data_IF_473300205256
#
_entry.id   IF_473300205256
#
_cell.length_a   1.000
_cell.length_b   1.000
_cell.length_c   1.000
_cell.angle_alpha   90.00
_cell.angle_beta   90.00
_cell.angle_gamma   90.00
#
_symmetry.space_group_name_H-M   'P 1'
#
loop_
_entity.id
_entity.type
_entity.pdbx_description
1 polymer ?
#
# COMPACT_ATOMS: atom_id res chain seq x y z
N UNK A 1 2.07 0.47 24.44
CA UNK A 1 1.37 -0.95 24.39
C UNK A 1 1.54 -2.17 25.00
N UNK A 2 0.67 -2.71 25.36
CA UNK A 2 0.89 -4.63 25.74
C UNK A 2 0.45 -5.33 25.27
N UNK A 3 1.73 -5.86 23.85
CA UNK A 3 0.31 -6.90 23.06
C UNK A 3 0.77 -8.46 23.63
N UNK A 4 -0.65 -8.92 23.54
CA UNK A 4 -0.18 -10.27 23.40
C UNK A 4 0.11 -11.50 22.64
N UNK A 5 0.07 -10.58 21.32
CA UNK A 5 0.85 -11.63 19.83
C UNK A 5 1.23 -10.33 19.11
N UNK A 6 2.36 -11.20 18.33
CA UNK A 6 3.02 -10.42 17.35
C UNK A 6 3.42 -11.03 15.83
N UNK A 7 2.62 -10.19 14.78
CA UNK A 7 3.39 -11.05 14.03
C UNK A 7 4.89 -10.58 13.11
N UNK A 8 6.24 -11.74 12.87
CA UNK A 8 6.71 -11.15 12.33
C UNK A 8 6.63 -11.66 10.44
N UNK A 9 6.69 -10.13 9.48
CA UNK A 9 6.76 -10.67 8.73
C UNK A 9 8.23 -10.51 7.74
N UNK A 10 8.63 -11.84 7.42
CA UNK A 10 9.70 -12.00 6.45
C UNK A 10 10.31 -13.22 7.48
N UNK A 11 11.55 -13.87 6.56
CA UNK A 11 12.11 -14.82 6.80
C UNK A 11 13.29 -14.57 7.99
N UNK A 12 13.87 -15.67 8.56
CA UNK A 12 15.30 -14.87 9.48
C UNK A 12 16.44 -14.05 9.47
N UNK A 13 16.26 -14.44 7.87
CA UNK A 13 17.52 -13.60 7.29
C UNK A 13 17.49 -11.32 7.48
N UNK A 14 16.16 -11.47 7.57
CA UNK A 14 15.48 -10.37 7.86
C UNK A 14 15.18 -9.91 9.18
N UNK A 15 14.89 -10.74 9.70
CA UNK A 15 14.25 -10.57 11.25
C UNK A 15 14.83 -11.92 11.70
N UNK A 16 15.88 -11.79 12.75
CA UNK A 16 16.33 -13.08 13.33
C UNK A 16 15.97 -13.39 14.23
N UNK A 17 16.07 -15.20 14.47
CA UNK A 17 15.18 -15.95 15.60
C UNK A 17 15.47 -15.34 17.00
N UNK A 18 16.66 -13.99 17.38
CA UNK A 18 16.74 -13.53 18.39
C UNK A 18 15.83 -12.32 18.73
N UNK A 19 15.02 -11.97 17.79
CA UNK A 19 13.48 -10.81 18.10
C UNK A 19 12.67 -12.09 18.58
N UNK A 20 12.48 -13.22 17.66
CA UNK A 20 11.29 -13.83 17.94
C UNK A 20 11.51 -14.33 19.58
N UNK A 21 12.45 -15.00 19.96
CA UNK A 21 12.96 -15.63 21.57
C UNK A 21 12.79 -14.00 22.84
N UNK A 22 13.04 -13.20 21.93
CA UNK A 22 12.88 -11.97 23.26
C UNK A 22 11.73 -11.61 23.11
N UNK A 23 10.88 -11.72 21.91
CA UNK A 23 9.19 -11.56 22.19
C UNK A 23 8.19 -12.83 22.89
N UNK A 24 8.60 -13.81 22.93
CA UNK A 24 8.26 -15.30 23.06
C UNK A 24 9.11 -14.68 25.15
N UNK A 25 9.96 -14.16 25.15
CA UNK A 25 10.58 -14.25 26.52
C UNK A 25 9.57 -12.89 27.18
N UNK A 26 9.24 -12.00 26.44
CA UNK A 26 8.16 -11.19 27.24
C UNK A 26 6.69 -11.58 27.15
N UNK A 27 6.48 -12.86 26.97
CA UNK A 27 4.99 -13.59 26.73
C UNK A 27 4.62 -13.07 26.02
N UNK A 28 4.74 -12.40 24.99
CA UNK A 28 4.05 -12.34 23.39
C UNK A 28 3.78 -13.41 23.10
N UNK A 29 3.06 -13.97 22.26
CA UNK A 29 3.20 -14.94 21.11
C UNK A 29 3.39 -14.63 19.72
N UNK A 30 3.92 -15.32 18.76
CA UNK A 30 4.75 -14.87 17.96
C UNK A 30 4.35 -15.82 17.07
N UNK A 31 3.81 -15.44 15.36
CA UNK A 31 3.95 -15.81 14.22
C UNK A 31 4.69 -15.32 13.81
N UNK A 32 5.64 -16.33 12.73
CA UNK A 32 5.96 -15.49 11.51
C UNK A 32 5.33 -15.90 10.18
N UNK A 33 5.14 -14.88 9.49
CA UNK A 33 4.69 -14.94 8.16
C UNK A 33 5.64 -14.41 7.16
N UNK A 34 6.78 -15.24 7.01
CA UNK A 34 8.07 -15.51 6.29
C UNK A 34 8.03 -16.17 5.33
N UNK A 35 9.00 -16.11 4.00
CA UNK A 35 9.18 -17.27 3.10
C UNK A 35 10.51 -16.63 2.81
N UNK A 36 11.41 -17.42 1.73
CA UNK A 36 12.73 -17.47 1.46
C UNK A 36 13.11 -16.14 0.03
N UNK A 37 11.46 -15.78 -0.07
CA UNK A 37 11.32 -14.75 -1.36
C UNK A 37 10.84 -13.93 -0.70
N UNK A 38 10.41 -12.48 -1.13
CA UNK A 38 9.05 -11.86 -0.79
C UNK A 38 7.73 -12.44 -1.24
N UNK A 39 7.99 -12.72 -2.65
CA UNK A 39 7.01 -13.96 -3.23
C UNK A 39 6.20 -14.85 -2.18
N UNK A 40 7.31 -15.37 -1.21
CA UNK A 40 6.56 -16.24 -0.40
C UNK A 40 5.85 -15.69 0.70
N UNK A 41 6.52 -14.98 1.15
CA UNK A 41 6.48 -13.74 2.41
C UNK A 41 4.82 -13.21 2.02
N UNK A 42 4.48 -12.50 0.79
CA UNK A 42 3.34 -11.98 0.64
C UNK A 42 2.59 -13.10 0.16
N UNK A 43 2.76 -14.70 -0.12
CA UNK A 43 1.70 -15.30 -0.43
C UNK A 43 1.30 -15.93 1.25
N UNK A 44 2.27 -16.06 2.58
CA UNK A 44 2.02 -16.60 3.64
C UNK A 44 1.30 -15.48 4.09
N UNK A 45 1.46 -13.70 4.24
CA UNK A 45 0.32 -12.62 4.67
C UNK A 45 -0.79 -13.15 3.81
N UNK A 46 -0.89 -13.65 2.79
CA UNK A 46 -1.74 -13.50 2.07
C UNK A 46 -2.83 -14.50 2.58
N UNK A 47 -2.65 -15.86 3.30
CA UNK A 47 -3.10 -17.16 3.40
C UNK A 47 -3.76 -16.73 5.01
N UNK A 48 -3.01 -15.51 5.75
CA UNK A 48 -3.27 -14.56 7.19
C UNK A 48 -4.54 -14.18 7.15
N UNK A 49 -4.71 -13.30 5.59
CA UNK A 49 -5.58 -12.09 5.38
C UNK A 49 -6.60 -12.96 5.28
N UNK A 50 -6.65 -14.06 4.01
CA UNK A 50 -7.91 -14.54 3.53
C UNK A 50 -8.29 -13.53 2.33
N UNK A 51 -9.00 -14.31 1.35
CA UNK A 51 -8.92 -13.90 -0.12
C UNK A 51 -10.85 -13.81 -0.42
N UNK A 52 -11.57 -13.64 0.20
CA UNK A 52 -12.94 -13.69 0.32
C UNK A 52 -13.91 -12.33 -0.01
N UNK A 53 -12.56 -11.46 -0.12
CA UNK A 53 -12.86 -10.31 -0.59
C UNK A 53 -11.84 -9.60 -1.85
N UNK A 54 -11.53 -10.12 -2.88
CA UNK A 54 -10.84 -10.57 -3.49
C UNK A 54 -9.25 -10.28 -2.94
N UNK A 55 -8.03 -10.26 -4.31
CA UNK A 55 -6.93 -9.50 -4.07
C UNK A 55 -6.27 -8.49 -4.57
N UNK A 56 -5.44 -7.85 -4.14
CA UNK A 56 -4.46 -7.17 -5.22
C UNK A 56 -2.78 -8.14 -6.03
N UNK A 57 -3.10 -7.46 -6.73
CA UNK A 57 -1.85 -8.07 -7.60
C UNK A 57 -1.04 -7.14 -8.06
N UNK A 58 0.60 -6.71 -6.94
CA UNK A 58 1.33 -6.02 -7.42
C UNK A 58 2.76 -6.20 -7.58
N UNK A 59 3.71 -5.62 -8.57
CA UNK A 59 4.72 -6.13 -8.84
C UNK A 59 5.85 -6.56 -7.72
N UNK A 60 6.41 -7.77 -7.67
CA UNK A 60 7.69 -7.38 -6.65
C UNK A 60 8.02 -6.94 -6.89
N UNK A 61 8.64 -6.28 -7.96
CA UNK A 61 9.85 -5.48 -8.53
C UNK A 61 9.96 -4.04 -8.06
N UNK A 62 8.91 -3.23 -8.00
CA UNK A 62 8.54 -2.01 -7.33
C UNK A 62 7.74 -1.97 -6.10
N UNK A 63 7.65 -1.15 -5.60
CA UNK A 63 6.83 -0.61 -4.54
C UNK A 63 5.71 0.33 -4.40
N UNK A 64 5.90 1.11 -5.03
CA UNK A 64 4.83 2.30 -5.41
C UNK A 64 3.41 1.86 -5.94
N UNK A 65 3.60 1.07 -6.37
CA UNK A 65 2.04 0.52 -6.88
C UNK A 65 1.40 -0.39 -5.42
N UNK A 66 2.34 -1.19 -5.29
CA UNK A 66 2.06 -1.54 -3.77
C UNK A 66 1.71 -1.36 -2.46
N UNK A 67 2.56 0.49 -2.39
CA UNK A 67 2.27 1.06 -1.26
C UNK A 67 0.68 1.68 -1.52
N UNK A 68 0.55 2.27 -3.00
CA UNK A 68 -0.44 3.23 -3.23
C UNK A 68 -2.05 2.87 -2.89
N UNK A 69 -1.93 1.17 -2.75
CA UNK A 69 -3.18 0.72 -2.64
C UNK A 69 -3.34 -0.28 -1.30
N UNK A 70 -2.17 -0.07 -0.16
CA UNK A 70 -1.93 -0.42 0.84
C UNK A 70 -2.92 -0.34 1.91
N UNK A 71 -3.31 0.76 1.96
CA UNK A 71 -4.73 1.32 3.29
C UNK A 71 -5.34 0.46 3.05
N UNK A 72 -5.93 1.15 1.58
CA UNK A 72 -7.66 0.35 0.86
C UNK A 72 -7.86 -0.88 0.75
N UNK A 73 -6.58 -1.30 0.66
CA UNK A 73 -6.51 -2.73 0.23
C UNK A 73 -6.48 -3.33 1.73
N UNK A 74 -5.79 -3.00 2.87
CA UNK A 74 -5.68 -3.49 4.34
C UNK A 74 -7.77 -2.94 5.00
N UNK A 75 -8.08 -2.01 4.29
CA UNK A 75 -9.20 -1.60 4.85
C UNK A 75 -10.33 -2.36 4.34
N UNK A 76 -10.16 -3.25 3.02
CA UNK A 76 -10.85 -3.86 2.80
C UNK A 76 -10.67 -5.55 2.73
N UNK A 77 -9.83 -5.74 3.29
CA UNK A 77 -9.41 -7.08 3.39
C UNK A 77 -9.27 -7.72 2.49
N UNK A 78 -8.39 -7.06 1.64
CA UNK A 78 -7.62 -7.63 0.26
C UNK A 78 -6.11 -7.93 0.71
N UNK A 79 -5.38 -9.13 0.64
CA UNK A 79 -3.97 -9.12 0.48
C UNK A 79 -3.59 -8.79 -0.54
N UNK A 80 -2.29 -8.00 -0.68
CA UNK A 80 -1.23 -8.17 -1.96
C UNK A 80 -0.81 -8.91 -1.91
N UNK A 81 -0.90 -9.49 -3.15
CA UNK A 81 0.14 -10.74 -3.54
C UNK A 81 0.96 -10.47 -4.78
N UNK A 82 2.25 -10.87 -4.37
CA UNK A 82 3.45 -10.20 -5.57
C UNK A 82 3.58 -11.03 -6.66
N UNK A 83 3.90 -10.32 -7.87
CA UNK A 83 4.27 -10.90 -8.95
C UNK A 83 5.45 -10.41 -9.98
N UNK A 84 6.21 -11.47 -10.64
CA UNK A 84 7.15 -10.65 -11.46
C UNK A 84 6.17 -10.02 -12.90
N UNK A 85 6.46 -10.02 -13.94
CA UNK A 85 6.38 -9.05 -15.12
C UNK A 85 5.55 -10.13 -16.02
N UNK A 86 6.47 -11.13 -16.37
CA UNK A 86 6.02 -12.20 -17.20
C UNK A 86 5.58 -13.22 -16.62
N UNK A 87 6.33 -13.58 -15.58
CA UNK A 87 6.29 -15.12 -14.84
C UNK A 87 4.60 -15.33 -13.90
N UNK A 88 3.90 -16.41 -14.03
CA UNK A 88 2.99 -17.00 -13.38
C UNK A 88 3.42 -18.27 -12.60
N UNK A 89 3.99 -17.34 -11.32
CA UNK A 89 4.68 -18.99 -10.90
C UNK A 89 4.22 -19.58 -10.56
N UNK A 90 4.92 -20.94 -10.08
CA UNK A 90 3.73 -22.24 -8.87
C UNK A 90 3.47 -21.69 -7.61
N UNK A 91 4.01 -20.95 -7.11
CA UNK A 91 3.66 -20.89 -6.12
C UNK A 91 2.15 -19.74 -6.33
N UNK A 92 1.96 -18.85 -6.89
CA UNK A 92 0.82 -17.77 -7.24
C UNK A 92 0.16 -18.61 -8.22
N UNK A 93 0.37 -19.85 -8.31
CA UNK A 93 -0.51 -20.60 -9.26
C UNK A 93 -1.22 -21.58 -8.56
N UNK A 94 -0.30 -21.88 -7.42
CA UNK A 94 -0.66 -22.58 -6.55
C UNK A 94 -2.03 -22.25 -5.60
N UNK A 95 -1.31 -21.00 -5.04
CA UNK A 95 -2.37 -20.00 -4.03
C UNK A 95 -3.85 -19.75 -4.95
N UNK A 96 -3.62 -19.40 -6.07
CA UNK A 96 -4.71 -18.66 -6.83
C UNK A 96 -5.96 -19.74 -6.77
N UNK A 97 -5.28 -21.01 -7.52
CA UNK A 97 -6.09 -22.69 -7.71
C UNK A 97 -6.72 -22.66 -6.44
N UNK A 98 -5.97 -22.68 -5.40
CA UNK A 98 -6.59 -23.29 -3.82
C UNK A 98 -7.46 -22.48 -3.26
N UNK A 99 -8.08 -21.20 -3.76
CA UNK A 99 -8.46 -19.96 -2.96
C UNK A 99 -9.31 -19.16 -3.95
N UNK A 100 -10.68 -19.41 -3.55
CA UNK A 100 -11.76 -18.47 -4.00
C UNK A 100 -11.77 -17.06 -3.82
N UNK A 101 -11.26 -16.28 -4.74
CA UNK A 101 -10.94 -15.46 -5.26
C UNK A 101 -12.41 -14.68 -6.11
N UNK A 102 -12.93 -13.36 -6.08
CA UNK A 102 -14.09 -13.11 -6.68
C UNK A 102 -13.54 -12.18 -7.71
N UNK A 103 -12.24 -11.45 -7.36
CA UNK A 103 -11.71 -10.69 -7.72
C UNK A 103 -10.41 -10.06 -7.79
N UNK A 104 -9.62 -9.82 -8.92
CA UNK A 104 -8.12 -9.47 -8.85
C UNK A 104 -7.46 -8.29 -8.96
N UNK A 105 -7.40 -7.28 -8.30
CA UNK A 105 -7.18 -5.64 -9.00
C UNK A 105 -5.54 -5.99 -9.07
N UNK A 106 -5.20 -5.78 -10.67
CA UNK A 106 -4.08 -5.52 -11.21
C UNK A 106 -3.64 -4.11 -10.79
N UNK A 107 -2.93 -3.90 -9.89
CA UNK A 107 -2.16 -2.96 -9.66
C UNK A 107 -0.98 -2.57 -10.25
N UNK A 108 -0.60 -1.48 -11.23
CA UNK A 108 0.73 -1.76 -12.13
C UNK A 108 0.40 -1.72 -13.24
N UNK A 109 0.88 -0.56 -14.50
CA UNK A 109 0.90 -1.15 -16.32
C UNK A 109 1.44 -2.12 -16.80
N UNK A 110 1.14 -2.49 -17.95
CA UNK A 110 1.44 -3.57 -18.56
C UNK A 110 2.94 -3.72 -18.81
N UNK A 111 3.67 -2.55 -18.34
CA UNK A 111 5.12 -2.76 -18.13
C UNK A 111 6.12 -3.30 -17.28
N UNK A 112 5.17 -3.48 -16.34
CA UNK A 112 5.66 -4.18 -14.89
C UNK A 112 5.11 -5.61 -14.07
N UNK A 113 3.77 -5.64 -14.84
CA UNK A 113 2.59 -6.95 -14.85
C UNK A 113 2.15 -7.13 -16.16
N UNK A 114 2.49 -7.86 -16.79
CA UNK A 114 2.23 -8.29 -17.90
C UNK A 114 0.30 -8.46 -18.92
N UNK A 115 -0.02 -8.09 -19.21
CA UNK A 115 -1.51 -8.50 -19.94
C UNK A 115 -1.39 -10.08 -20.08
N UNK A 116 -0.27 -10.49 -20.66
CA UNK A 116 -0.35 -12.11 -20.33
C UNK A 116 -0.31 -12.76 -18.92
N UNK A 117 0.56 -12.02 -18.07
CA UNK A 117 0.20 -12.67 -16.77
C UNK A 117 -0.75 -12.52 -16.26
N UNK A 118 -1.20 -11.71 -16.27
CA UNK A 118 -2.48 -10.65 -15.68
C UNK A 118 -3.63 -12.05 -15.65
N UNK A 119 -3.61 -12.54 -17.00
CA UNK A 119 -4.76 -13.19 -17.31
C UNK A 119 -4.88 -14.58 -16.47
N UNK A 120 -4.01 -14.44 -16.03
CA UNK A 120 -3.76 -16.41 -15.43
C UNK A 120 -4.53 -16.01 -13.76
N UNK A 121 -4.53 -14.67 -13.78
CA UNK A 121 -5.80 -14.91 -12.33
C UNK A 121 -7.29 -14.39 -12.17
N UNK A 122 -8.06 -14.17 -11.06
CA UNK A 122 -9.28 -14.77 -10.99
C UNK A 122 -9.59 -13.13 -11.37
N UNK A 123 -10.88 -12.88 -12.47
CA UNK A 123 -12.00 -11.71 -12.33
C UNK A 123 -10.59 -10.64 -12.87
N UNK A 124 -9.37 -10.43 -13.85
CA UNK A 124 -8.62 -9.24 -13.52
C UNK A 124 -9.03 -8.06 -14.10
N UNK A 125 -8.95 -6.80 -13.06
CA UNK A 125 -9.28 -5.57 -12.97
C UNK A 125 -7.39 -4.70 -12.62
N UNK A 126 -7.58 -4.66 -14.18
CA UNK A 126 -6.02 -3.56 -14.28
C UNK A 126 -6.21 -1.75 -13.57
N UNK A 127 -5.08 -1.50 -12.62
CA UNK A 127 -5.57 -0.32 -11.78
C UNK A 127 -4.00 0.07 -11.80
N UNK A 128 -4.24 1.45 -13.01
CA UNK A 128 -2.93 1.74 -13.49
C UNK A 128 -2.75 3.26 -14.09
N UNK A 129 -1.44 4.37 -13.90
CA UNK A 129 -1.24 5.04 -14.94
C UNK A 129 0.36 4.53 -15.69
N UNK A 130 0.44 5.61 -15.99
CA UNK A 130 1.95 5.88 -17.09
C UNK A 130 3.11 5.91 -16.15
N UNK A 131 3.14 6.04 -14.98
CA UNK A 131 3.76 6.12 -13.73
C UNK A 131 3.14 5.42 -12.56
N UNK A 132 4.08 5.83 -11.17
CA UNK A 132 3.76 5.53 -9.99
C UNK A 132 2.26 6.48 -9.46
N UNK A 133 2.71 7.93 -9.71
CA UNK A 133 1.73 8.84 -9.32
C UNK A 133 0.13 8.82 -9.89
N UNK A 134 0.46 8.31 -11.33
CA UNK A 134 -0.56 8.20 -11.69
C UNK A 134 -1.75 7.16 -11.47
N UNK A 135 -0.49 5.66 -10.98
CA UNK A 135 -1.11 4.63 -10.44
C UNK A 135 -1.69 4.89 -9.45
N UNK A 136 -1.01 5.98 -8.80
CA UNK A 136 -1.86 6.20 -7.38
C UNK A 136 -3.44 6.88 -7.21
N UNK A 137 -3.66 7.69 -8.06
CA UNK A 137 -4.41 8.85 -8.81
C UNK A 137 -5.56 7.65 -9.55
N UNK A 138 -5.24 6.16 -10.10
CA UNK A 138 -6.14 5.63 -10.77
C UNK A 138 -6.75 5.20 -9.48
N UNK A 139 -5.96 3.73 -8.11
CA UNK A 139 -6.09 3.73 -6.92
C UNK A 139 -7.42 4.43 -6.25
N UNK A 140 -6.53 5.74 -6.14
CA UNK A 140 -7.72 6.75 -5.91
C UNK A 140 -9.16 7.27 -6.22
N UNK A 141 -9.41 6.54 -7.63
CA UNK A 141 -10.57 6.48 -8.31
C UNK A 141 -11.15 4.94 -8.10
N UNK A 142 -10.65 4.00 -8.48
CA UNK A 142 -11.02 3.12 -8.41
C UNK A 142 -11.87 2.80 -6.97
N UNK A 143 -11.01 3.06 -6.00
CA UNK A 143 -11.71 2.68 -4.62
C UNK A 143 -12.64 4.02 -3.87
N UNK A 144 -13.16 5.13 -4.80
CA UNK A 144 -13.41 6.30 -3.89
C UNK A 144 -14.43 6.07 -3.26
N UNK A 145 -15.54 5.29 -3.15
CA UNK A 145 -16.27 5.01 -2.18
C UNK A 145 -16.08 3.81 -1.30
N UNK A 146 -14.55 3.49 -1.19
CA UNK A 146 -13.76 3.13 -0.03
C UNK A 146 -12.65 4.03 0.71
N UNK A 147 -13.06 5.03 0.27
CA UNK A 147 -11.92 6.02 1.33
C UNK A 147 -12.23 6.93 1.65
N UNK A 148 -12.08 7.68 2.74
CA UNK A 148 -12.36 8.94 3.57
C UNK A 148 -11.11 9.64 3.41
N UNK A 149 -11.70 10.84 2.61
CA UNK A 149 -10.78 12.04 2.63
C UNK A 149 -10.48 12.80 4.08
N UNK A 150 -11.27 12.63 4.95
CA UNK A 150 -11.08 13.52 5.98
C UNK A 150 -9.86 13.25 6.42
N UNK A 151 -9.42 12.77 6.32
CA UNK A 151 -7.75 12.96 6.56
C UNK A 151 -6.95 11.97 5.36
N UNK A 152 -5.78 12.88 4.83
CA UNK A 152 -5.13 12.68 3.67
C UNK A 152 -3.54 12.26 4.61
N UNK A 153 -3.23 11.31 3.90
CA UNK A 153 -1.91 10.90 4.16
C UNK A 153 -0.70 11.32 2.89
N UNK A 154 0.13 11.99 2.78
CA UNK A 154 1.30 12.26 2.01
C UNK A 154 2.85 11.96 2.74
N UNK A 155 3.11 10.63 1.50
CA UNK A 155 4.29 10.25 1.54
C UNK A 155 4.90 10.54 -0.10
N UNK A 156 6.51 10.10 0.20
CA UNK A 156 6.87 10.26 -0.83
C UNK A 156 7.18 9.33 -1.52
N UNK A 157 6.49 9.33 -3.23
CA UNK A 157 6.54 8.68 -4.32
C UNK A 157 7.88 8.11 -4.61
N UNK A 158 9.24 8.65 -4.05
CA UNK A 158 10.85 8.13 -4.26
C UNK A 158 11.33 6.96 -3.59
N UNK A 159 10.92 7.34 -2.06
CA UNK A 159 11.45 6.87 -1.03
C UNK A 159 10.26 6.07 -0.12
N UNK A 160 10.38 4.89 0.26
CA UNK A 160 9.14 4.00 0.41
C UNK A 160 9.11 3.65 2.43
N UNK A 161 9.85 3.37 3.26
CA UNK A 161 10.00 3.31 4.65
C UNK A 161 8.88 4.34 5.12
N UNK A 162 8.78 5.91 4.80
CA UNK A 162 7.78 6.23 5.56
C UNK A 162 6.38 5.60 5.25
N UNK A 163 6.19 5.90 3.73
CA UNK A 163 4.82 5.57 3.25
C UNK A 163 4.67 3.85 4.01
N UNK A 164 5.10 2.86 4.00
CA UNK A 164 5.42 1.90 4.89
C UNK A 164 4.06 1.92 6.39
N UNK A 165 5.13 2.62 6.60
CA UNK A 165 4.87 3.16 8.03
C UNK A 165 3.52 3.36 8.59
N UNK A 166 3.21 4.46 7.51
CA UNK A 166 1.94 5.26 7.54
C UNK A 166 0.77 4.76 6.82
N UNK A 167 0.84 3.30 6.26
CA UNK A 167 -0.05 2.70 6.05
C UNK A 167 -1.27 2.23 6.57
N UNK A 168 -0.70 1.42 7.86
CA UNK A 168 -1.58 0.64 9.03
C UNK A 168 -2.19 1.83 9.43
N UNK A 169 -1.70 2.87 9.42
CA UNK A 169 -2.72 4.10 10.30
C UNK A 169 -3.61 4.83 9.46
N UNK A 170 -3.27 5.02 8.05
CA UNK A 170 -3.83 5.22 7.11
C UNK A 170 -5.71 4.23 7.18
N UNK A 171 -4.81 3.42 7.09
CA UNK A 171 -5.99 1.66 6.62
C UNK A 171 -7.26 1.66 8.13
N UNK A 172 -6.89 2.44 9.55
CA UNK A 172 -7.58 2.49 10.76
C UNK A 172 -8.63 3.30 10.47
N UNK A 173 -8.54 4.73 9.45
CA UNK A 173 -9.44 5.88 9.06
C UNK A 173 -9.82 5.42 7.93
N UNK A 174 -9.43 4.65 7.29
CA UNK A 174 -10.10 4.56 5.68
C UNK A 174 -9.63 5.68 4.62
N UNK A 175 -8.41 6.63 4.87
CA UNK A 175 -7.78 7.48 4.45
C UNK A 175 -6.89 6.91 3.47
N UNK A 176 -6.72 7.67 2.64
CA UNK A 176 -5.98 7.70 1.68
C UNK A 176 -4.13 7.85 1.38
N UNK A 177 -3.10 6.67 1.07
CA UNK A 177 -1.52 7.81 0.89
C UNK A 177 -1.91 7.97 -0.34
N UNK A 178 -1.54 9.44 -0.19
CA UNK A 178 -1.25 10.37 -1.49
C UNK A 178 0.26 9.87 -2.30
N UNK A 179 1.04 9.57 -3.07
CA UNK A 179 2.15 9.54 -3.46
C UNK A 179 2.58 11.25 -3.83
N UNK A 180 3.45 11.66 -3.57
CA UNK A 180 4.01 12.73 -4.13
C UNK A 180 5.49 13.05 -4.85
N UNK A 181 5.83 14.07 -5.43
CA UNK A 181 7.17 14.23 -5.72
C UNK A 181 7.72 15.53 -5.96
N UNK A 182 8.68 16.55 -5.35
CA UNK A 182 8.96 18.07 -5.04
C UNK A 182 9.47 18.81 -6.61
N UNK A 183 9.27 18.10 -7.89
CA UNK A 183 8.99 18.46 -9.21
C UNK A 183 8.93 17.45 -10.03
N UNK A 184 7.92 18.24 -11.26
CA UNK A 184 7.92 17.23 -12.28
C UNK A 184 6.40 17.42 -12.71
N UNK A 185 5.98 16.87 -14.08
CA UNK A 185 5.10 16.92 -14.53
C UNK A 185 3.42 16.38 -13.96
N UNK A 186 3.72 15.36 -12.71
CA UNK A 186 3.03 14.72 -12.35
C UNK A 186 2.13 15.57 -11.19
N UNK A 187 2.97 16.74 -10.38
CA UNK A 187 2.53 16.92 -9.38
C UNK A 187 1.11 17.75 -9.61
N UNK A 188 0.74 18.54 -10.88
CA UNK A 188 -0.65 19.04 -10.75
C UNK A 188 -1.64 17.73 -10.95
N UNK A 189 -1.77 16.97 -11.66
CA UNK A 189 -2.33 15.55 -11.63
C UNK A 189 -3.49 15.32 -10.58
N UNK A 190 -2.17 14.62 -9.60
CA UNK A 190 -2.40 14.57 -8.11
C UNK A 190 -3.02 15.41 -7.22
N UNK A 191 -2.28 16.72 -7.92
CA UNK A 191 -3.27 17.86 -7.00
C UNK A 191 -4.83 18.18 -7.88
N UNK A 192 -5.31 17.90 -9.01
CA UNK A 192 -6.35 18.04 -9.77
C UNK A 192 -7.40 16.61 -9.06
N UNK A 193 -6.90 15.88 -8.23
CA UNK A 193 -7.27 14.59 -8.07
C UNK A 193 -8.43 14.94 -6.63
N UNK A 194 -7.72 15.66 -5.68
CA UNK A 194 -7.75 16.08 -4.69
C UNK A 194 -8.32 17.29 -4.96
N UNK A 195 -8.29 17.81 -5.71
CA UNK A 195 -9.22 19.56 -6.02
C UNK A 195 -10.37 19.25 -5.44
N UNK A 196 -10.65 20.37 -4.51
CA UNK A 196 -12.31 20.50 -3.88
C UNK A 196 -12.09 19.41 -2.75
N UNK A 197 -11.67 18.47 -2.74
CA UNK A 197 -11.57 17.54 -1.36
C UNK A 197 -12.23 18.03 -0.11
N UNK A 198 -12.97 17.52 0.77
CA UNK A 198 -13.41 17.74 1.80
C UNK A 198 -12.08 17.28 2.77
N UNK A 199 -11.06 18.23 3.23
CA UNK A 199 -10.19 17.45 3.91
C UNK A 199 -10.37 17.49 5.66
N UNK A 200 -10.29 17.00 6.78
CA UNK A 200 -10.15 17.74 8.39
C UNK A 200 -8.42 17.47 8.71
N UNK A 201 -7.54 17.19 7.79
CA UNK A 201 -6.17 16.83 8.59
C UNK A 201 -5.64 15.91 7.00
N UNK A 202 -4.30 16.66 7.01
CA UNK A 202 -3.17 16.35 6.25
C UNK A 202 -1.98 16.13 6.71
N UNK A 203 -1.71 14.83 7.05
CA UNK A 203 -0.29 14.02 7.61
C UNK A 203 0.32 13.52 6.60
N UNK A 204 1.70 14.41 6.96
CA UNK A 204 3.33 13.84 6.12
C UNK A 204 4.02 13.10 6.63
N UNK A 205 3.89 11.84 6.12
CA UNK A 205 4.63 10.32 6.81
C UNK A 205 6.27 11.19 5.80
N UNK A 206 7.05 11.52 6.93
CA UNK A 206 8.59 11.54 6.78
C UNK A 206 9.08 12.67 7.17
N UNK A 207 10.49 12.72 7.77
CA UNK A 207 11.03 14.49 7.56
C UNK A 207 10.52 15.44 6.63
N UNK A 208 10.41 16.49 6.96
CA UNK A 208 10.32 17.32 5.69
C UNK A 208 10.98 17.47 4.74
N UNK A 209 12.70 16.71 4.58
CA UNK A 209 13.47 16.98 3.74
C UNK A 209 12.90 15.43 2.43
N UNK A 210 11.55 14.73 2.92
CA UNK A 210 11.27 13.79 1.84
C UNK A 210 9.88 14.35 1.38
N UNK A 211 9.28 15.34 1.88
CA UNK A 211 8.18 15.84 0.80
C UNK A 211 8.49 17.54 1.41
N UNK A 212 8.94 18.45 0.85
CA UNK A 212 8.95 19.86 0.91
C UNK A 212 7.66 20.72 2.00
N UNK A 213 8.15 21.64 2.42
CA UNK A 213 7.01 22.20 3.03
C UNK A 213 6.01 23.11 1.97
N UNK A 214 6.87 23.43 0.46
CA UNK A 214 6.45 23.97 -1.09
C UNK A 214 5.28 22.83 -1.30
N UNK A 215 5.48 21.60 -1.15
CA UNK A 215 4.25 20.51 -1.68
C UNK A 215 3.57 20.59 -0.77
N UNK A 216 3.38 20.86 0.54
CA UNK A 216 2.56 20.38 1.64
C UNK A 216 1.24 21.74 1.31
N UNK A 217 2.05 22.64 1.53
CA UNK A 217 1.54 23.80 1.20
C UNK A 217 0.16 23.86 -0.02
N UNK A 218 0.68 23.89 -1.14
CA UNK A 218 0.14 23.54 -2.31
C UNK A 218 -1.17 21.84 -2.40
N UNK A 219 -0.50 21.20 -1.42
CA UNK A 219 -1.95 19.84 -1.64
C UNK A 219 -2.98 20.76 -0.46
N UNK A 220 -2.50 21.36 0.63
CA UNK A 220 -3.55 22.67 1.00
C UNK A 220 -4.07 23.37 0.21
N UNK A 221 -3.92 23.74 -0.37
CA UNK A 221 -4.65 25.10 -1.54
C UNK A 221 -5.55 24.13 -2.48
N UNK A 222 -5.09 23.19 -2.44
CA UNK A 222 -5.77 22.18 -3.64
C UNK A 222 -7.29 21.84 -3.05
N UNK A 223 -7.22 21.51 -1.47
CA UNK A 223 -8.64 20.94 -0.59
C UNK A 223 -9.07 22.01 -0.26
N UNK A 224 -10.70 21.33 -0.26
CA UNK A 224 -11.39 21.93 0.31
C UNK A 224 -11.22 22.57 2.27
N UNK A 225 -10.45 23.05 2.85
CA UNK A 225 -9.75 22.77 4.24
C UNK A 225 -10.84 23.82 4.93
N UNK A 226 -11.43 23.22 6.04
CA UNK A 226 -12.26 24.25 7.07
C UNK A 226 -12.01 24.02 8.39
N UNK A 227 -10.62 23.48 8.57
CA UNK A 227 -9.49 23.75 9.81
C UNK A 227 -8.95 24.45 9.77
N UNK A 228 -8.23 24.71 11.49
CA UNK A 228 -6.82 25.04 11.67
C UNK A 228 -5.99 24.07 11.32
N UNK A 229 -5.00 24.75 10.34
CA UNK A 229 -3.83 23.82 9.53
C UNK A 229 -3.04 23.15 11.12
N UNK A 230 -2.82 21.98 10.76
CA UNK A 230 -1.86 21.44 11.50
C UNK A 230 -1.10 20.32 10.32
N UNK A 231 -0.03 20.64 9.98
CA UNK A 231 0.97 19.32 9.71
C UNK A 231 1.38 18.56 10.85
N UNK A 232 1.26 17.29 10.62
CA UNK A 232 1.86 16.45 11.83
C UNK A 232 3.00 15.95 10.88
N UNK A 233 4.08 15.59 10.93
CA UNK A 233 5.04 15.21 10.92
C UNK A 233 5.14 14.03 11.55
N UNK A 234 5.00 12.79 11.51
CA UNK A 234 5.22 11.15 12.18
C UNK A 234 6.35 10.97 12.13
N UNK A 235 7.26 11.47 13.31
CA UNK A 235 8.81 10.81 13.50
C UNK A 235 8.70 9.87 14.67
#
# INVERSE_FOLDING_TARGET
MKPSKAYIVGGDAVVSKNVESQLNGMGISVQRLGGSTRFETAVNVAKQVGTSNGIVLASGRNFADALSVAPVAAKLGMPIVLTDKDEYDSLNKSFVQSNNIPVTYVVGGDGVISNANMKNYKNPIRVSGNDRYETNVAVLNTFQDSIDFSKIYVASGSDFPDGLVGAPIAALTSSPIILMEESGTYYPKVLERIKGVKSDQVLVLGETGVVSESIVDKILEAVNYEGKFKVLSIE
#
